data_IF_919222419070
#
_entry.id   IF_919222419070
#
_cell.length_a   1.000
_cell.length_b   1.000
_cell.length_c   1.000
_cell.angle_alpha   90.00
_cell.angle_beta   90.00
_cell.angle_gamma   90.00
#
_symmetry.space_group_name_H-M   'P 1'
#
loop_
_entity.id
_entity.type
_entity.pdbx_description
1 polymer ?
#
# COMPACT_ATOMS: atom_id res chain seq x y z
N UNK A 1 -32.46 -27.68 -0.57
CA UNK A 1 -32.88 -26.29 -0.91
C UNK A 1 -33.04 -25.31 0.24
N UNK A 2 -32.46 -24.64 0.63
CA UNK A 2 -31.91 -23.43 0.96
C UNK A 2 -31.85 -22.26 0.24
N UNK A 3 -33.08 -21.54 0.08
CA UNK A 3 -33.07 -20.42 -0.89
C UNK A 3 -32.44 -18.99 -0.49
N UNK A 4 -31.62 -18.69 -0.94
CA UNK A 4 -31.23 -17.47 -1.19
C UNK A 4 -32.55 -16.14 -0.39
N UNK A 5 -32.58 -15.45 1.03
CA UNK A 5 -33.15 -14.23 1.34
C UNK A 5 -32.03 -13.57 1.22
N UNK A 6 -31.94 -13.04 0.26
CA UNK A 6 -30.90 -11.77 -0.48
C UNK A 6 -31.88 -10.39 -0.61
N UNK A 7 -31.30 -10.01 1.02
CA UNK A 7 -32.42 -8.95 1.66
C UNK A 7 -33.14 -7.65 0.25
N UNK A 8 -33.72 -7.19 0.43
CA UNK A 8 -34.77 -6.57 -0.68
C UNK A 8 -33.85 -5.08 -0.19
N UNK A 9 -33.29 -4.72 1.27
CA UNK A 9 -32.74 -2.99 1.42
C UNK A 9 -31.71 -3.15 0.49
N UNK A 10 -30.56 -3.53 -0.07
CA UNK A 10 -29.62 -3.90 -0.72
C UNK A 10 -29.82 -3.23 -2.59
N UNK A 11 -30.99 -3.87 -3.10
CA UNK A 11 -31.31 -3.21 -4.20
C UNK A 11 -32.15 -1.65 -4.16
N UNK A 12 -32.40 -1.27 -3.22
CA UNK A 12 -33.08 0.43 -3.34
C UNK A 12 -32.12 0.97 -3.19
N UNK A 13 -30.52 0.57 -2.24
CA UNK A 13 -29.87 2.06 -2.44
C UNK A 13 -28.85 2.07 -3.36
N UNK A 14 -29.15 1.28 -4.33
CA UNK A 14 -28.17 1.84 -5.61
C UNK A 14 -28.95 2.36 -6.47
N UNK A 15 -29.81 2.86 -6.19
CA UNK A 15 -30.66 3.85 -7.51
C UNK A 15 -30.91 4.98 -6.38
N UNK A 16 -30.62 4.78 -5.69
CA UNK A 16 -30.83 6.74 -4.80
C UNK A 16 -30.10 7.60 -5.36
N UNK A 17 -28.77 7.54 -5.18
CA UNK A 17 -27.55 9.07 -5.97
C UNK A 17 -28.20 9.26 -7.22
N UNK A 18 -28.49 9.08 -8.02
CA UNK A 18 -28.52 8.87 -9.15
C UNK A 18 -29.96 9.88 -9.42
N UNK A 19 -31.17 8.90 -8.62
CA UNK A 19 -32.50 10.03 -8.75
C UNK A 19 -32.51 11.49 -8.01
N UNK A 20 -31.58 11.05 -7.01
CA UNK A 20 -31.60 12.58 -5.84
C UNK A 20 -30.46 13.62 -7.07
N UNK A 21 -29.49 12.97 -7.86
CA UNK A 21 -28.67 13.99 -8.55
C UNK A 21 -29.17 13.85 -10.37
N UNK A 22 -30.76 13.85 -10.91
CA UNK A 22 -31.43 13.87 -11.72
C UNK A 22 -30.97 14.96 -12.49
N UNK A 23 -31.02 15.27 -13.77
CA UNK A 23 -31.15 16.57 -14.41
C UNK A 23 -32.21 17.53 -13.84
N UNK A 24 -32.86 17.64 -12.93
CA UNK A 24 -33.60 18.69 -12.44
C UNK A 24 -33.35 19.19 -10.78
N UNK A 25 -32.02 18.24 -10.34
CA UNK A 25 -31.29 18.68 -9.30
C UNK A 25 -30.52 20.06 -9.06
N UNK A 26 -30.38 20.72 -8.27
CA UNK A 26 -29.85 22.00 -8.61
C UNK A 26 -28.36 22.28 -8.83
N UNK A 27 -28.10 22.62 -9.87
CA UNK A 27 -26.40 22.88 -10.35
C UNK A 27 -25.56 23.77 -9.42
N UNK A 28 -24.68 23.40 -9.11
CA UNK A 28 -23.88 24.11 -8.51
C UNK A 28 -22.18 24.63 -9.12
N UNK A 29 -21.29 25.28 -8.53
CA UNK A 29 -20.10 24.78 -9.19
C UNK A 29 -19.40 24.43 -8.27
N UNK A 30 -18.29 24.23 -7.85
CA UNK A 30 -16.88 23.70 -7.44
C UNK A 30 -15.69 24.29 -8.36
N UNK A 31 -14.67 25.62 -7.81
CA UNK A 31 -13.54 25.49 -8.43
C UNK A 31 -12.61 25.63 -7.18
N UNK A 32 -11.26 25.49 -8.01
CA UNK A 32 -10.05 25.64 -6.89
C UNK A 32 -9.08 25.67 -7.86
N UNK A 33 -7.79 25.79 -7.05
CA UNK A 33 -6.34 25.41 -7.87
C UNK A 33 -5.69 24.35 -6.90
N UNK A 34 -4.40 23.93 -8.13
CA UNK A 34 -4.17 22.78 -7.68
C UNK A 34 -2.78 23.07 -7.77
N UNK A 35 -1.98 23.21 -7.31
CA UNK A 35 -0.26 23.57 -6.56
C UNK A 35 -0.14 22.75 -6.18
N UNK A 36 1.88 22.23 -6.56
CA UNK A 36 2.80 21.28 -5.69
C UNK A 36 3.22 22.07 -4.32
N UNK A 37 4.03 21.64 -3.57
CA UNK A 37 4.88 21.61 -2.25
C UNK A 37 5.57 23.07 -2.66
N UNK A 38 6.19 23.38 -3.53
CA UNK A 38 6.89 25.04 -3.47
C UNK A 38 5.56 26.22 -4.48
N UNK A 39 3.95 25.54 -4.33
CA UNK A 39 3.46 26.37 -4.72
C UNK A 39 3.18 27.03 -6.19
N UNK A 40 4.18 26.05 -7.00
CA UNK A 40 4.02 26.08 -8.19
C UNK A 40 2.74 25.44 -8.81
N UNK A 41 1.97 25.37 -9.89
CA UNK A 41 0.83 25.80 -10.46
C UNK A 41 0.87 24.22 -11.30
N UNK A 42 0.01 23.24 -11.13
CA UNK A 42 0.17 21.80 -11.42
C UNK A 42 -0.98 21.45 -12.69
N UNK A 43 -0.95 21.51 -13.89
CA UNK A 43 -1.71 21.81 -15.12
C UNK A 43 -2.08 20.45 -15.52
N UNK A 44 -2.60 19.83 -16.19
CA UNK A 44 -2.91 18.58 -16.69
C UNK A 44 -3.53 17.76 -15.91
N UNK A 45 -3.93 17.90 -14.48
CA UNK A 45 -4.68 17.04 -13.50
C UNK A 45 -5.75 17.10 -13.85
N UNK A 46 -7.05 15.77 -13.74
CA UNK A 46 -7.83 15.76 -13.54
C UNK A 46 -8.80 15.75 -12.17
N UNK A 47 -9.21 17.03 -11.80
CA UNK A 47 -9.97 16.88 -10.36
C UNK A 47 -11.47 16.13 -10.35
N UNK A 48 -11.70 15.56 -9.48
CA UNK A 48 -13.21 14.73 -9.79
C UNK A 48 -13.91 15.09 -8.18
N UNK A 49 -15.25 15.39 -8.65
CA UNK A 49 -16.12 15.31 -7.86
C UNK A 49 -16.97 14.12 -7.81
N UNK A 50 -16.91 13.31 -6.14
CA UNK A 50 -17.74 12.33 -5.87
C UNK A 50 -18.67 12.66 -5.02
N UNK A 51 -20.23 12.39 -5.69
CA UNK A 51 -21.39 11.92 -5.04
C UNK A 51 -21.73 10.46 -4.39
N UNK A 52 -21.83 10.47 -3.12
CA UNK A 52 -22.19 9.33 -2.92
C UNK A 52 -23.63 9.15 -1.47
N UNK A 53 -24.03 8.06 -1.61
CA UNK A 53 -25.56 8.21 -0.56
C UNK A 53 -25.12 6.49 0.02
N UNK A 54 -25.03 6.54 1.82
CA UNK A 54 -24.70 5.70 2.21
C UNK A 54 -24.77 4.27 2.46
N UNK A 55 -24.45 3.35 1.75
CA UNK A 55 -24.76 2.37 1.51
C UNK A 55 -25.17 2.05 0.04
N UNK A 56 -25.05 2.88 -1.18
CA UNK A 56 -25.46 3.01 -2.52
C UNK A 56 -23.91 2.79 -2.97
N UNK A 57 -23.49 1.77 -4.07
CA UNK A 57 -22.70 0.93 -4.75
C UNK A 57 -22.11 1.90 -5.70
N UNK A 58 -23.41 2.97 -6.31
CA UNK A 58 -23.05 3.39 -7.68
C UNK A 58 -22.65 4.97 -7.19
N UNK A 59 -21.41 5.39 -7.76
CA UNK A 59 -20.70 6.48 -7.17
C UNK A 59 -21.04 7.49 -8.86
N UNK A 60 -21.40 8.69 -8.95
CA UNK A 60 -21.75 9.80 -9.67
C UNK A 60 -20.38 10.86 -9.41
N UNK A 61 -19.71 10.42 -10.41
CA UNK A 61 -18.28 11.62 -10.91
C UNK A 61 -18.41 12.95 -11.78
N UNK A 62 -18.29 13.82 -11.46
CA UNK A 62 -18.30 15.18 -12.13
C UNK A 62 -16.79 15.09 -11.94
N UNK A 63 -16.25 15.75 -13.44
CA UNK A 63 -14.86 16.27 -13.79
C UNK A 63 -14.45 17.19 -14.60
N UNK A 64 -13.17 17.95 -14.03
CA UNK A 64 -12.35 19.05 -15.18
C UNK A 64 -11.08 18.60 -14.74
N UNK A 65 -10.60 18.87 -15.58
CA UNK A 65 -9.21 19.18 -16.26
C UNK A 65 -8.63 20.46 -15.41
N UNK A 66 -7.16 20.52 -15.02
CA UNK A 66 -6.86 21.60 -14.38
C UNK A 66 -5.91 22.15 -15.72
N UNK A 67 -6.22 23.35 -15.74
CA UNK A 67 -5.30 24.34 -16.83
C UNK A 67 -3.88 24.88 -16.79
N UNK A 68 -3.17 25.10 -17.50
CA UNK A 68 -2.03 25.46 -17.05
C UNK A 68 -1.42 26.66 -16.01
N UNK A 69 -2.73 27.17 -15.33
CA UNK A 69 -2.42 27.62 -14.05
C UNK A 69 -3.02 26.71 -12.77
N UNK A 70 -2.93 25.91 -12.93
CA UNK A 70 -3.86 25.21 -11.94
C UNK A 70 -5.25 25.30 -11.64
N UNK A 71 -6.02 26.00 -12.15
CA UNK A 71 -7.10 26.34 -12.02
C UNK A 71 -8.33 25.31 -12.33
N UNK A 72 -9.41 25.01 -11.71
CA UNK A 72 -10.26 23.97 -12.66
C UNK A 72 -11.42 24.69 -12.26
N UNK A 73 -12.75 24.21 -12.55
CA UNK A 73 -14.36 24.21 -12.38
C UNK A 73 -14.71 23.57 -12.87
N UNK A 74 -15.58 22.37 -11.83
CA UNK A 74 -16.50 21.66 -12.03
C UNK A 74 -17.68 21.84 -11.96
N UNK A 75 -18.91 21.51 -12.80
CA UNK A 75 -19.91 22.07 -12.50
C UNK A 75 -20.97 20.48 -12.14
N UNK A 76 -21.41 20.54 -10.82
CA UNK A 76 -22.13 19.68 -10.11
C UNK A 76 -23.67 19.67 -9.92
N UNK A 77 -24.03 18.44 -9.53
CA UNK A 77 -25.24 18.73 -9.33
C UNK A 77 -25.50 18.14 -7.53
N UNK A 78 -26.36 18.81 -7.18
CA UNK A 78 -26.59 19.00 -5.45
C UNK A 78 -27.88 18.25 -4.83
N UNK A 79 -27.82 17.99 -3.53
CA UNK A 79 -28.66 16.78 -3.18
C UNK A 79 -28.09 16.83 -1.51
N UNK A 80 -28.98 17.20 -0.59
CA UNK A 80 -28.88 17.68 0.86
C UNK A 80 -28.50 16.27 1.65
N UNK A 81 -29.23 15.15 0.65
CA UNK A 81 -28.91 13.52 1.57
C UNK A 81 -27.57 12.56 0.65
N UNK A 82 -26.97 13.48 -0.13
CA UNK A 82 -25.68 13.21 -0.67
C UNK A 82 -24.27 13.54 -0.19
N UNK A 83 -23.45 12.84 0.29
CA UNK A 83 -21.99 12.78 0.22
C UNK A 83 -20.91 13.35 -0.81
N UNK A 84 -20.66 13.64 -0.42
CA UNK A 84 -19.34 14.45 -1.41
C UNK A 84 -17.54 14.51 -1.16
N UNK A 85 -17.35 13.74 -1.87
CA UNK A 85 -15.95 14.14 -1.70
C UNK A 85 -15.01 14.91 -3.29
N UNK A 86 -13.78 15.57 -3.25
CA UNK A 86 -13.42 15.83 -3.86
C UNK A 86 -11.89 15.33 -3.92
N UNK A 87 -11.46 14.74 -4.91
CA UNK A 87 -9.55 14.58 -5.56
C UNK A 87 -9.39 14.76 -6.54
N UNK A 88 -7.99 14.94 -6.60
CA UNK A 88 -6.87 14.98 -8.00
C UNK A 88 -6.34 13.73 -8.25
N UNK A 89 -6.44 13.60 -10.23
CA UNK A 89 -6.25 12.00 -10.31
C UNK A 89 -5.44 12.56 -11.59
N UNK A 90 -4.17 12.06 -11.76
CA UNK A 90 -3.35 11.77 -13.20
C UNK A 90 -3.30 10.32 -13.59
N UNK A 91 -3.31 10.08 -14.45
CA UNK A 91 -2.91 8.59 -15.20
C UNK A 91 -4.13 7.92 -14.08
N UNK A 92 -4.59 8.16 -13.95
CA UNK A 92 -5.75 7.17 -13.22
C UNK A 92 -5.62 7.06 -11.44
N UNK A 93 -4.51 7.25 -11.33
CA UNK A 93 -4.09 7.62 -9.90
C UNK A 93 -4.05 8.41 -9.02
N UNK A 94 -4.63 8.30 -7.88
CA UNK A 94 -5.11 9.62 -7.14
C UNK A 94 -4.12 9.98 -5.98
N UNK A 95 -3.76 11.74 -6.31
CA UNK A 95 -3.01 12.32 -5.71
C UNK A 95 -3.22 13.03 -4.41
N UNK A 96 -4.39 13.59 -4.65
CA UNK A 96 -4.83 13.90 -3.33
C UNK A 96 -6.76 13.63 -3.35
N UNK A 97 -7.08 13.70 -2.27
CA UNK A 97 -8.57 13.13 -1.82
C UNK A 97 -8.68 13.92 -0.51
N UNK A 98 -9.99 14.84 -0.73
CA UNK A 98 -11.08 15.76 0.50
C UNK A 98 -12.30 15.16 0.61
N UNK A 99 -12.68 14.36 1.78
CA UNK A 99 -13.84 14.23 2.50
C UNK A 99 -14.44 15.52 3.12
N UNK A 100 -15.47 15.87 1.89
CA UNK A 100 -16.02 16.97 2.40
C UNK A 100 -17.95 16.29 3.01
N UNK A 101 -18.37 15.40 2.92
CA UNK A 101 -19.35 15.21 3.67
C UNK A 101 -20.89 15.82 2.93
N UNK A 102 -22.06 16.36 3.85
CA UNK A 102 -22.88 17.06 3.63
C UNK A 102 -22.38 18.49 3.06
N UNK A 103 -22.59 19.13 2.25
CA UNK A 103 -22.72 20.17 1.93
C UNK A 103 -23.42 21.36 1.71
N UNK A 104 -23.29 22.36 1.86
CA UNK A 104 -24.46 23.26 1.73
C UNK A 104 -25.11 23.39 0.17
N UNK A 105 -26.29 24.23 0.12
CA UNK A 105 -26.68 24.73 -1.49
C UNK A 105 -25.85 26.05 -2.25
N UNK A 106 -24.70 25.93 -2.32
CA UNK A 106 -24.16 26.68 -2.66
C UNK A 106 -22.81 26.40 -3.65
N UNK A 107 -22.03 27.22 -4.05
CA UNK A 107 -20.79 27.04 -4.84
C UNK A 107 -19.58 26.71 -3.75
N UNK A 108 -18.76 25.49 -3.72
CA UNK A 108 -17.83 25.35 -3.20
C UNK A 108 -16.23 25.72 -3.89
N UNK A 109 -15.52 25.93 -2.83
CA UNK A 109 -13.69 25.77 -3.31
C UNK A 109 -13.27 25.21 -2.84
N UNK A 110 -11.83 24.57 -3.18
CA UNK A 110 -11.45 24.08 -2.29
C UNK A 110 -9.75 23.90 -3.48
N UNK A 111 -9.02 24.07 -2.65
CA UNK A 111 -7.42 24.38 -3.35
C UNK A 111 -6.62 22.80 -2.51
N UNK A 112 -5.71 22.43 -3.89
CA UNK A 112 -4.86 21.37 -3.85
C UNK A 112 -3.65 21.97 -3.60
N UNK A 113 -2.75 21.10 -2.54
CA UNK A 113 -1.33 21.28 -2.40
C UNK A 113 -0.91 19.71 -3.04
N UNK A 114 -0.54 19.34 -3.83
CA UNK A 114 0.15 18.22 -4.07
C UNK A 114 1.84 17.89 -3.21
N UNK A 115 1.81 16.65 -2.86
CA UNK A 115 3.11 16.45 -2.51
C UNK A 115 3.77 15.61 -3.13
N UNK A 116 2.81 14.93 -4.78
CA UNK A 116 2.93 14.26 -5.86
C UNK A 116 4.18 14.83 -6.99
N UNK A 117 4.59 14.14 -7.60
CA UNK A 117 5.59 14.85 -8.01
C UNK A 117 4.72 13.65 -9.55
N UNK A 118 4.08 14.46 -11.08
CA UNK A 118 3.54 13.99 -11.96
C UNK A 118 4.28 12.59 -12.73
N UNK A 119 5.48 13.14 -12.75
CA UNK A 119 6.44 12.17 -13.65
C UNK A 119 7.51 11.69 -12.93
N UNK A 120 7.33 10.34 -12.00
CA UNK A 120 8.68 10.19 -11.06
C UNK A 120 9.00 8.48 -11.67
N UNK A 121 10.40 8.56 -11.65
CA UNK A 121 10.98 7.30 -11.83
C UNK A 121 11.14 6.63 -10.52
N UNK A 122 10.86 5.31 -10.50
CA UNK A 122 11.13 4.62 -9.29
C UNK A 122 12.35 2.75 -9.98
N UNK A 123 13.67 3.22 -9.37
CA UNK A 123 14.49 2.03 -10.05
C UNK A 123 15.09 1.91 -8.85
N UNK A 124 16.04 0.59 -9.43
CA UNK A 124 16.78 0.12 -8.07
C UNK A 124 16.78 -1.43 -8.81
N UNK A 125 17.86 -2.03 -8.07
CA UNK A 125 18.06 -3.58 -8.13
C UNK A 125 17.40 -4.76 -7.25
N UNK A 126 16.85 -5.62 -8.18
CA UNK A 126 16.33 -6.70 -6.91
C UNK A 126 17.41 -7.84 -7.28
N UNK A 127 17.78 -8.02 -5.81
CA UNK A 127 18.59 -9.08 -5.10
C UNK A 127 18.04 -10.40 -4.37
N UNK A 128 18.63 -11.48 -4.35
CA UNK A 128 18.76 -12.74 -3.11
C UNK A 128 19.21 -12.44 -1.78
N UNK A 129 18.61 -13.33 -1.20
CA UNK A 129 19.63 -12.86 0.55
C UNK A 129 20.98 -12.94 0.53
N UNK A 130 21.64 -12.90 -0.49
CA UNK A 130 23.31 -13.30 -0.24
C UNK A 130 23.59 -11.48 -0.60
N UNK A 131 23.09 -11.21 -1.67
CA UNK A 131 23.37 -9.81 -2.23
C UNK A 131 23.45 -10.21 -4.05
N UNK A 132 23.25 -11.00 -4.42
CA UNK A 132 23.41 -11.62 -5.70
C UNK A 132 22.14 -11.13 -6.40
N UNK A 133 22.22 -10.36 -7.24
CA UNK A 133 20.81 -9.61 -8.41
C UNK A 133 20.10 -10.71 -8.88
N UNK A 134 19.26 -10.85 -9.40
CA UNK A 134 18.43 -11.66 -9.34
C UNK A 134 17.67 -11.67 -11.01
N UNK A 135 17.65 -12.84 -11.63
CA UNK A 135 17.08 -12.23 -13.23
C UNK A 135 15.88 -12.90 -12.96
N UNK A 136 15.11 -12.90 -13.95
CA UNK A 136 13.29 -12.88 -14.52
C UNK A 136 11.94 -12.42 -12.91
N UNK A 137 12.68 -11.65 -12.48
CA UNK A 137 11.96 -11.05 -11.40
C UNK A 137 10.86 -10.30 -12.01
N UNK A 138 9.43 -10.39 -11.45
CA UNK A 138 8.20 -9.65 -11.82
C UNK A 138 8.20 -8.52 -11.01
N UNK A 139 7.94 -7.09 -11.76
CA UNK A 139 8.23 -6.24 -10.89
C UNK A 139 7.38 -5.48 -11.17
N UNK A 140 6.45 -4.74 -10.26
CA UNK A 140 5.92 -3.70 -10.28
C UNK A 140 5.98 -2.44 -9.40
N UNK A 141 5.28 -1.27 -10.13
CA UNK A 141 5.41 0.11 -8.90
C UNK A 141 3.84 0.53 -8.77
N UNK A 142 3.55 0.89 -7.43
CA UNK A 142 2.96 2.02 -7.31
C UNK A 142 2.57 3.00 -6.12
N UNK A 143 1.66 3.55 -6.11
CA UNK A 143 1.66 4.74 -5.05
C UNK A 143 0.77 4.56 -4.29
N UNK A 144 0.75 4.87 -3.12
CA UNK A 144 -0.27 5.83 -1.81
C UNK A 144 -0.20 6.90 -1.32
N UNK A 145 -0.88 6.74 -0.45
CA UNK A 145 -1.07 8.76 0.13
C UNK A 145 -0.97 8.12 1.47
N UNK A 146 -1.23 7.37 2.09
CA UNK A 146 -0.76 6.96 3.31
C UNK A 146 -0.01 5.49 3.67
N UNK A 147 0.81 5.24 4.66
CA UNK A 147 1.14 3.83 4.92
C UNK A 147 0.15 3.30 5.19
N UNK A 148 0.22 1.81 4.63
CA UNK A 148 -1.23 1.23 5.12
C UNK A 148 -2.78 1.18 4.28
N UNK A 149 -2.18 2.70 3.12
CA UNK A 149 -3.62 2.91 2.56
C UNK A 149 -3.85 2.23 1.26
N UNK A 150 -4.57 1.90 0.55
CA UNK A 150 -5.09 1.24 -0.80
C UNK A 150 -3.49 1.89 -2.17
N UNK A 151 -2.81 0.88 -2.31
CA UNK A 151 -2.00 1.16 -3.19
C UNK A 151 -2.36 1.30 -4.50
N UNK A 152 -2.38 2.44 -5.23
CA UNK A 152 -2.69 2.29 -6.71
C UNK A 152 -1.44 2.20 -8.12
N UNK A 153 -1.62 1.26 -8.62
CA UNK A 153 -0.44 0.70 -9.45
C UNK A 153 -0.66 1.83 -10.46
N UNK A 154 0.91 1.59 -11.00
CA UNK A 154 1.30 2.86 -12.18
C UNK A 154 0.67 1.48 -13.41
N UNK A 155 0.26 2.88 -14.27
CA UNK A 155 -0.76 2.55 -15.46
C UNK A 155 0.10 2.75 -17.08
N UNK A 156 0.10 2.09 -17.61
CA UNK A 156 0.27 2.10 -18.91
C UNK A 156 -0.80 3.34 -19.98
N UNK A 157 -0.54 3.47 -21.29
CA UNK A 157 -1.50 4.05 -22.24
C UNK A 157 -3.17 2.76 -22.44
N UNK A 158 -3.30 1.86 -21.99
CA UNK A 158 -3.92 0.76 -22.15
C UNK A 158 -4.71 0.54 -20.61
N UNK A 159 -4.24 1.47 -19.86
CA UNK A 159 -4.83 1.31 -18.33
C UNK A 159 -4.40 -0.30 -17.86
N UNK A 160 -3.49 -0.55 -18.02
CA UNK A 160 -2.71 -1.65 -17.41
C UNK A 160 -1.86 -1.43 -16.44
N UNK A 161 -1.34 -2.43 -15.50
CA UNK A 161 0.00 -2.16 -14.47
C UNK A 161 0.75 -2.65 -15.44
N UNK A 162 1.88 -1.13 -15.04
CA UNK A 162 3.33 -1.20 -15.76
C UNK A 162 4.31 -2.10 -14.69
N UNK A 163 5.28 -2.68 -15.58
CA UNK A 163 6.04 -3.72 -15.20
C UNK A 163 7.01 -4.27 -15.93
N UNK A 164 8.35 -4.62 -14.91
CA UNK A 164 9.70 -5.24 -15.66
C UNK A 164 9.75 -6.69 -15.24
N UNK A 165 10.36 -6.96 -16.37
CA UNK A 165 10.99 -8.47 -16.22
C UNK A 165 12.26 -8.30 -16.07
N UNK A 166 13.16 -8.63 -14.86
CA UNK A 166 14.43 -8.04 -14.34
C UNK A 166 15.51 -9.02 -15.49
N UNK A 167 16.46 -8.32 -15.82
CA UNK A 167 17.62 -9.25 -16.50
C UNK A 167 18.69 -9.85 -15.69
N UNK A 168 19.50 -10.56 -16.22
CA UNK A 168 20.79 -10.95 -15.27
C UNK A 168 21.63 -10.05 -14.48
N UNK A 169 21.50 -8.63 -14.38
CA UNK A 169 21.88 -7.41 -13.97
C UNK A 169 20.52 -6.71 -12.28
N UNK A 170 19.44 -7.73 -12.30
CA UNK A 170 18.74 -7.65 -11.35
C UNK A 170 17.69 -5.93 -11.59
N UNK A 171 18.15 -5.20 -11.94
CA UNK A 171 18.08 -3.74 -12.56
C UNK A 171 16.54 -3.65 -12.92
N UNK A 172 15.51 -2.67 -12.39
CA UNK A 172 14.49 -2.18 -12.52
C UNK A 172 14.34 -0.80 -12.68
N UNK A 173 13.60 -0.21 -13.85
CA UNK A 173 13.25 1.22 -13.75
C UNK A 173 11.83 1.32 -14.44
N UNK A 174 10.55 2.14 -13.52
CA UNK A 174 9.39 2.16 -13.77
C UNK A 174 8.94 3.94 -13.17
N UNK A 175 8.41 4.24 -14.72
CA UNK A 175 8.09 5.59 -14.37
C UNK A 175 6.52 5.54 -14.44
N UNK A 176 6.12 6.69 -13.03
CA UNK A 176 4.68 6.93 -12.70
C UNK A 176 4.88 8.19 -12.01
N UNK A 177 3.26 8.27 -11.65
CA UNK A 177 2.99 9.28 -10.29
C UNK A 177 3.65 9.20 -9.05
N UNK A 178 3.82 9.54 -8.49
CA UNK A 178 3.59 9.78 -6.89
C UNK A 178 3.18 10.11 -6.01
N UNK A 179 2.21 9.79 -5.69
CA UNK A 179 1.09 10.28 -4.55
C UNK A 179 2.24 11.03 -3.36
N UNK A 180 2.73 10.47 -2.44
CA UNK A 180 3.31 10.24 -1.27
C UNK A 180 4.11 9.13 -1.14
N UNK A 181 3.55 8.24 -1.27
CA UNK A 181 4.76 6.70 -1.02
C UNK A 181 5.09 6.50 -2.59
N UNK A 182 6.26 6.26 -3.08
CA UNK A 182 6.49 5.20 -3.94
C UNK A 182 6.56 3.89 -3.46
N UNK A 183 5.58 2.95 -4.10
CA UNK A 183 6.22 1.43 -4.01
C UNK A 183 6.29 0.38 -4.84
N UNK A 184 7.19 -0.44 -4.59
CA UNK A 184 7.61 -1.67 -5.40
C UNK A 184 7.39 -2.95 -5.08
N UNK A 185 6.79 -3.93 -5.46
CA UNK A 185 6.66 -5.00 -5.26
C UNK A 185 6.95 -6.05 -6.11
N UNK A 186 8.06 -6.97 -6.01
CA UNK A 186 8.45 -7.93 -6.74
C UNK A 186 7.96 -9.12 -6.89
N UNK A 187 7.84 -10.19 -7.48
CA UNK A 187 7.47 -11.43 -7.29
C UNK A 187 8.14 -12.12 -8.39
N UNK A 188 8.76 -13.56 -7.64
CA UNK A 188 9.10 -14.52 -8.54
C UNK A 188 8.91 -16.14 -8.01
N UNK A 189 8.65 -17.36 -8.79
CA UNK A 189 7.82 -18.31 -8.12
C UNK A 189 9.17 -19.28 -6.88
N UNK A 190 10.08 -18.90 -6.83
CA UNK A 190 11.00 -19.15 -6.76
C UNK A 190 11.40 -18.33 -4.72
N UNK A 191 11.32 -17.25 -5.69
CA UNK A 191 11.60 -16.16 -4.37
C UNK A 191 10.57 -15.57 -3.68
N UNK A 192 9.10 -16.19 -3.94
CA UNK A 192 8.19 -15.57 -3.22
C UNK A 192 7.50 -13.86 -3.43
N UNK A 193 7.27 -13.22 -2.56
CA UNK A 193 6.94 -11.98 -2.99
C UNK A 193 8.40 -11.11 -1.74
N UNK A 194 8.40 -9.82 -2.64
CA UNK A 194 9.36 -8.66 -1.61
C UNK A 194 9.00 -7.18 -1.46
N UNK A 195 8.77 -6.23 -0.91
CA UNK A 195 8.25 -4.80 -1.32
C UNK A 195 8.83 -3.86 -0.32
N UNK A 196 9.21 -3.00 -1.12
CA UNK A 196 10.17 -1.65 -1.12
C UNK A 196 8.99 -0.48 -0.80
N UNK A 197 9.71 0.32 -0.16
CA UNK A 197 8.57 1.78 0.04
C UNK A 197 9.80 3.14 0.14
N UNK A 198 9.35 4.36 -0.06
CA UNK A 198 10.09 5.53 0.18
C UNK A 198 9.13 6.62 -0.06
N UNK A 199 9.48 7.92 0.50
CA UNK A 199 8.60 9.04 0.39
C UNK A 199 9.84 9.54 -1.12
N UNK A 200 9.38 10.46 -1.77
CA UNK A 200 10.12 11.44 -2.86
C UNK A 200 10.33 12.62 -1.94
N UNK A 201 11.30 12.55 -1.25
CA UNK A 201 12.33 13.36 -0.31
C UNK A 201 12.54 14.55 -0.58
N UNK A 202 13.52 14.96 -1.59
CA UNK A 202 13.81 15.92 -2.26
C UNK A 202 13.38 16.29 -3.69
N UNK A 203 11.87 15.46 -4.05
CA UNK A 203 10.92 16.39 -4.66
C UNK A 203 11.66 16.22 -6.36
N UNK A 204 12.58 15.29 -6.16
CA UNK A 204 13.88 15.37 -7.60
C UNK A 204 12.80 14.46 -8.97
N UNK A 205 11.80 13.61 -8.25
CA UNK A 205 10.94 13.14 -9.31
C UNK A 205 11.85 11.57 -9.61
N UNK A 206 12.61 10.93 -8.56
CA UNK A 206 13.13 9.75 -8.49
C UNK A 206 12.74 9.35 -6.88
N UNK A 207 13.07 7.49 -7.44
CA UNK A 207 13.08 7.13 -5.85
C UNK A 207 13.65 5.75 -6.00
N UNK A 208 15.11 5.44 -5.34
CA UNK A 208 15.48 4.57 -5.76
C UNK A 208 14.96 3.02 -4.39
N UNK A 209 14.83 2.02 -5.03
CA UNK A 209 14.17 1.08 -3.95
C UNK A 209 14.55 -0.43 -4.26
N UNK A 210 15.31 -0.45 -3.48
CA UNK A 210 16.19 -2.24 -3.13
C UNK A 210 15.84 -3.23 -2.62
N UNK A 211 15.34 -4.03 -3.63
CA UNK A 211 14.15 -5.39 -3.51
C UNK A 211 14.97 -6.80 -3.17
N UNK A 212 15.07 -6.43 -1.58
CA UNK A 212 15.84 -8.44 -1.24
C UNK A 212 14.96 -9.67 -1.17
N UNK A 213 14.82 -10.17 -1.84
CA UNK A 213 14.05 -11.29 -2.33
C UNK A 213 14.63 -12.50 -0.73
N UNK A 214 13.07 -12.88 -0.57
CA UNK A 214 13.82 -14.26 0.28
C UNK A 214 13.68 -15.38 -0.69
N UNK A 215 13.42 -17.03 -0.14
CA UNK A 215 13.81 -18.31 -0.51
C UNK A 215 12.22 -18.35 -0.12
N UNK A 216 11.71 -18.97 -1.43
CA UNK A 216 10.17 -19.49 -1.34
C UNK A 216 10.06 -20.89 -0.27
N UNK A 217 9.03 -20.88 0.07
CA UNK A 217 8.72 -21.90 1.29
C UNK A 217 8.17 -21.36 2.29
N UNK A 218 7.99 -22.05 3.65
CA UNK A 218 8.00 -22.00 5.04
C UNK A 218 9.08 -21.88 5.67
N UNK A 219 9.00 -20.86 6.26
CA UNK A 219 10.60 -20.96 7.30
C UNK A 219 10.22 -20.56 8.67
N UNK A 220 10.97 -21.10 9.73
CA UNK A 220 10.86 -20.84 10.67
C UNK A 220 11.20 -19.49 11.32
N UNK A 221 10.57 -18.84 11.85
CA UNK A 221 10.79 -17.41 12.61
C UNK A 221 11.21 -17.48 13.87
N UNK A 222 12.50 -17.24 14.33
CA UNK A 222 12.87 -17.45 16.21
C UNK A 222 12.94 -15.28 16.67
N UNK A 223 12.37 -15.27 17.60
CA UNK A 223 13.27 -14.05 18.39
C UNK A 223 14.03 -14.08 19.57
N UNK A 224 15.33 -13.61 19.31
CA UNK A 224 15.78 -13.51 20.72
C UNK A 224 16.15 -12.01 21.18
N UNK A 225 16.11 -12.77 22.68
CA UNK A 225 15.77 -11.15 23.15
C UNK A 225 17.10 -10.94 23.98
N UNK A 226 17.40 -9.94 23.66
CA UNK A 226 18.57 -9.26 24.55
C UNK A 226 18.28 -8.22 25.38
N UNK A 227 19.39 -8.28 26.35
CA UNK A 227 19.06 -7.09 27.49
C UNK A 227 20.14 -5.60 26.56
N UNK A 228 19.92 -4.44 27.92
CA UNK A 228 20.77 -3.28 27.23
C UNK A 228 22.21 -3.61 27.10
N UNK A 229 22.62 -4.23 27.65
CA UNK A 229 23.93 -4.44 26.79
C UNK A 229 24.45 -5.45 25.74
N UNK A 230 23.08 -5.89 25.20
CA UNK A 230 23.32 -6.56 24.08
C UNK A 230 23.78 -7.97 24.37
N UNK A 231 23.67 -8.81 25.68
CA UNK A 231 23.55 -9.89 26.62
C UNK A 231 21.84 -10.58 26.29
N UNK A 232 22.01 -12.13 25.74
CA UNK A 232 21.02 -12.69 25.62
C UNK A 232 20.29 -13.00 27.42
N UNK A 233 18.68 -12.82 27.38
CA UNK A 233 18.08 -12.93 28.17
C UNK A 233 17.50 -14.70 28.49
N UNK A 234 18.38 -15.48 29.50
CA UNK A 234 18.22 -16.50 29.46
C UNK A 234 17.25 -16.97 30.79
N UNK A 235 16.38 -18.21 30.05
CA UNK A 235 15.85 -18.91 30.87
C UNK A 235 14.60 -18.39 31.64
N UNK A 236 14.18 -17.06 31.49
CA UNK A 236 13.25 -16.17 32.24
C UNK A 236 12.17 -15.63 31.71
N UNK A 237 11.31 -15.71 32.96
CA UNK A 237 9.85 -15.27 32.33
C UNK A 237 9.86 -13.28 32.14
N UNK A 238 9.98 -12.85 30.98
CA UNK A 238 9.90 -11.70 31.09
C UNK A 238 8.67 -10.57 32.20
N UNK A 239 9.47 -10.03 32.57
CA UNK A 239 8.34 -8.79 33.31
C UNK A 239 7.49 -8.22 32.16
N UNK A 240 5.95 -8.00 32.78
CA UNK A 240 5.13 -7.33 31.38
C UNK A 240 5.66 -6.28 30.87
N UNK A 241 6.56 -5.23 31.47
CA UNK A 241 6.95 -3.89 30.48
C UNK A 241 7.86 -4.38 29.61
N UNK A 242 8.31 -5.91 29.19
CA UNK A 242 9.41 -6.42 28.44
C UNK A 242 9.03 -7.43 27.44
N UNK A 243 7.54 -7.74 27.97
CA UNK A 243 6.84 -8.54 26.78
C UNK A 243 6.46 -7.73 25.62
N UNK A 244 5.97 -8.93 24.32
CA UNK A 244 5.91 -7.92 23.43
C UNK A 244 4.98 -8.97 22.48
N UNK A 245 4.76 -8.38 21.34
CA UNK A 245 4.42 -9.35 20.34
C UNK A 245 5.09 -8.54 19.32
N UNK A 246 5.94 -9.69 17.89
CA UNK A 246 6.57 -9.42 16.97
C UNK A 246 5.49 -9.57 15.93
N UNK A 247 5.12 -8.49 15.27
CA UNK A 247 4.61 -8.77 14.38
C UNK A 247 5.15 -8.44 12.96
N UNK A 248 4.74 -9.31 12.18
CA UNK A 248 6.14 -9.48 10.67
C UNK A 248 4.26 -9.39 9.76
N UNK A 249 4.47 -8.40 9.41
CA UNK A 249 3.50 -7.87 8.14
C UNK A 249 3.80 -7.05 6.77
N UNK A 250 3.08 -7.21 5.63
CA UNK A 250 3.49 -6.25 4.75
C UNK A 250 2.87 -4.80 4.56
N UNK A 251 3.00 -3.81 4.38
CA UNK A 251 2.31 -2.56 4.25
C UNK A 251 1.31 -2.63 3.09
N UNK A 252 1.47 -3.01 2.40
CA UNK A 252 0.40 -3.02 1.26
C UNK A 252 0.55 -4.50 0.57
N UNK A 253 -0.80 -4.93 0.04
CA UNK A 253 -0.99 -6.06 -0.56
C UNK A 253 -1.25 -5.65 -2.32
N UNK A 254 -0.20 -5.97 -3.06
CA UNK A 254 -0.24 -5.66 -4.41
C UNK A 254 -0.24 -7.17 -5.33
N UNK A 255 -1.00 -8.32 -4.47
CA UNK A 255 -0.68 -10.18 -5.09
C UNK A 255 -1.91 -9.62 -6.04
N UNK A 256 -2.80 -9.33 -6.07
CA UNK A 256 -4.17 -9.36 -7.20
C UNK A 256 -3.52 -8.69 -8.59
N UNK A 257 -2.87 -7.09 -8.44
CA UNK A 257 -2.23 -7.02 -9.37
C UNK A 257 -1.19 -7.47 -10.13
N UNK A 258 -0.14 -8.85 -9.13
CA UNK A 258 0.57 -9.66 -10.20
C UNK A 258 0.03 -10.47 -10.47
N UNK A 259 -1.11 -11.20 -9.98
CA UNK A 259 -2.04 -12.25 -10.80
C UNK A 259 -2.44 -11.62 -12.00
N UNK A 260 -2.97 -10.82 -11.88
CA UNK A 260 -3.49 -9.93 -13.25
C UNK A 260 -2.34 -9.44 -14.60
N UNK A 261 -1.26 -9.49 -14.09
CA UNK A 261 -0.23 -9.25 -14.76
C UNK A 261 0.22 -10.38 -15.32
N UNK A 262 0.42 -11.68 -14.56
CA UNK A 262 1.15 -12.67 -14.44
C UNK A 262 -0.27 -13.69 -15.73
N UNK A 263 -1.34 -13.41 -15.35
CA UNK A 263 -2.33 -14.01 -15.93
C UNK A 263 -2.88 -13.31 -17.56
N UNK A 264 -2.61 -12.26 -17.70
CA UNK A 264 -3.06 -11.16 -19.01
C UNK A 264 -1.54 -11.48 -19.91
N UNK A 265 -0.17 -11.61 -19.02
CA UNK A 265 1.03 -11.43 -20.19
C UNK A 265 2.26 -12.69 -20.80
N UNK A 266 1.19 -14.16 -19.93
CA UNK A 266 1.99 -15.19 -20.27
C UNK A 266 3.32 -15.18 -19.49
N UNK A 267 3.05 -14.22 -17.87
CA UNK A 267 4.57 -14.55 -17.40
C UNK A 267 4.59 -15.44 -16.31
N UNK A 268 6.12 -16.29 -16.36
CA UNK A 268 6.34 -17.46 -15.44
C UNK A 268 5.54 -18.82 -16.22
N UNK A 269 5.89 -18.61 -17.69
CA UNK A 269 5.14 -20.22 -17.98
C UNK A 269 5.11 -21.42 -17.18
N UNK A 270 4.01 -21.79 -17.12
CA UNK A 270 4.16 -23.28 -15.90
C UNK A 270 4.37 -23.40 -14.31
N UNK A 271 4.49 -22.16 -13.78
CA UNK A 271 3.24 -21.49 -13.10
C UNK A 271 2.02 -22.41 -12.60
N UNK A 272 2.18 -22.56 -11.29
CA UNK A 272 1.03 -23.61 -10.78
C UNK A 272 0.31 -22.69 -10.14
N UNK A 273 -0.96 -22.49 -9.92
CA UNK A 273 -1.77 -21.56 -9.19
C UNK A 273 -1.46 -19.74 -9.14
N UNK A 274 -2.46 -19.26 -8.64
CA UNK A 274 -2.33 -17.81 -8.89
C UNK A 274 -0.92 -17.39 -7.87
N UNK A 275 0.00 -16.06 -7.89
CA UNK A 275 0.71 -15.64 -7.14
C UNK A 275 0.17 -15.27 -6.28
N UNK A 276 -1.41 -14.86 -5.99
CA UNK A 276 -1.72 -14.60 -4.54
C UNK A 276 -1.79 -15.57 -3.41
N UNK A 277 -1.92 -16.86 -3.81
CA UNK A 277 -1.67 -18.27 -2.90
C UNK A 277 -0.13 -18.19 -2.30
N UNK A 278 0.82 -17.25 -3.25
CA UNK A 278 2.27 -16.96 -2.30
C UNK A 278 2.31 -16.03 -1.54
N UNK A 279 1.22 -15.11 -1.57
CA UNK A 279 1.31 -13.83 -0.89
C UNK A 279 1.55 -14.09 0.69
N UNK A 280 2.50 -13.16 1.47
CA UNK A 280 2.42 -13.79 2.89
C UNK A 280 1.55 -13.24 3.31
N UNK A 281 1.33 -13.64 4.67
CA UNK A 281 0.12 -13.33 5.49
C UNK A 281 0.38 -12.49 6.98
N UNK A 282 -0.35 -11.63 7.43
CA UNK A 282 0.75 -10.87 8.70
C UNK A 282 0.74 -12.27 9.50
N UNK A 283 1.50 -11.80 10.59
CA UNK A 283 1.89 -12.78 11.71
C UNK A 283 2.41 -12.29 12.81
N UNK A 284 1.87 -13.10 14.09
CA UNK A 284 2.05 -12.54 15.26
C UNK A 284 3.13 -13.49 16.16
N UNK A 285 4.36 -13.12 16.30
CA UNK A 285 5.27 -13.53 17.96
C UNK A 285 5.14 -12.98 19.14
N UNK A 286 4.21 -13.62 19.82
CA UNK A 286 4.03 -13.59 21.43
C UNK A 286 5.28 -13.82 22.45
N UNK A 287 5.88 -13.06 22.72
CA UNK A 287 7.00 -13.29 23.16
C UNK A 287 7.03 -12.46 24.78
N UNK A 288 6.50 -13.95 25.73
CA UNK A 288 6.63 -13.92 27.13
C UNK A 288 7.74 -14.09 28.12
N UNK A 289 8.46 -15.09 27.31
CA UNK A 289 9.52 -16.14 27.90
C UNK A 289 10.46 -16.34 27.17
N UNK A 290 12.03 -16.74 27.80
CA UNK A 290 13.07 -17.46 26.93
C UNK A 290 13.93 -18.58 27.28
N UNK A 291 14.31 -19.12 26.44
CA UNK A 291 14.89 -20.60 26.47
C UNK A 291 16.31 -20.34 27.13
N UNK A 292 17.36 -21.07 26.90
CA UNK A 292 18.61 -21.23 27.44
C UNK A 292 19.26 -20.23 26.37
N UNK A 293 19.23 -20.49 25.00
CA UNK A 293 19.88 -19.32 24.07
C UNK A 293 19.30 -18.02 24.08
N UNK A 294 18.12 -17.79 25.00
CA UNK A 294 17.80 -16.32 25.05
C UNK A 294 16.51 -16.09 23.56
N UNK A 295 16.12 -17.33 23.42
CA UNK A 295 14.99 -17.08 22.38
C UNK A 295 13.74 -16.95 23.13
N UNK A 296 12.59 -16.78 21.76
CA UNK A 296 11.79 -16.56 22.56
C UNK A 296 11.19 -18.15 22.82
N UNK A 297 9.79 -18.70 23.50
CA UNK A 297 9.30 -19.80 23.86
C UNK A 297 8.29 -20.63 22.63
N UNK A 298 7.93 -19.33 22.14
CA UNK A 298 6.98 -19.39 21.18
C UNK A 298 7.92 -18.96 19.26
N UNK A 299 7.63 -19.77 18.28
CA UNK A 299 8.18 -19.64 17.18
C UNK A 299 6.86 -19.43 16.17
N UNK A 300 6.92 -18.97 14.84
CA UNK A 300 5.92 -19.39 13.80
C UNK A 300 6.63 -19.60 12.79
N UNK A 301 6.26 -20.42 12.11
CA UNK A 301 6.35 -20.95 10.38
C UNK A 301 5.50 -19.64 9.47
N UNK A 302 6.40 -19.10 8.91
CA UNK A 302 5.93 -17.71 7.87
C UNK A 302 6.32 -18.18 6.65
N UNK A 303 5.69 -17.48 5.41
CA UNK A 303 6.03 -17.71 4.02
C UNK A 303 6.97 -16.93 3.90
N UNK A 304 8.12 -17.83 2.20
CA UNK A 304 9.54 -16.81 2.10
C UNK A 304 8.40 -15.50 1.62
N UNK A 305 8.94 -14.41 2.33
CA UNK A 305 8.97 -13.04 1.54
C UNK A 305 9.53 -12.22 2.53
N UNK A 306 9.93 -10.83 2.08
CA UNK A 306 10.63 -9.93 2.84
C UNK A 306 9.32 -9.40 3.73
N UNK A 307 9.74 -8.76 5.29
CA UNK A 307 8.48 -8.35 6.30
C UNK A 307 9.11 -7.08 6.57
N UNK A 308 8.03 -6.40 6.67
CA UNK A 308 7.86 -5.18 7.97
C UNK A 308 7.79 -5.57 9.24
N UNK A 309 8.58 -5.40 9.75
CA UNK A 309 8.77 -5.64 11.48
C UNK A 309 8.12 -4.47 12.50
N UNK A 310 7.15 -4.85 13.46
CA UNK A 310 6.49 -4.01 14.59
C UNK A 310 6.72 -4.37 15.93
N UNK A 311 6.95 -3.99 16.83
CA UNK A 311 6.63 -4.27 17.85
C UNK A 311 5.91 -3.54 18.91
N UNK A 312 4.45 -4.32 19.24
CA UNK A 312 3.51 -4.32 20.06
C UNK A 312 3.51 -4.98 21.69
N UNK A 313 2.91 -3.62 22.36
CA UNK A 313 2.47 -4.50 23.74
C UNK A 313 1.51 -5.33 23.82
N UNK A 314 1.79 -6.80 24.33
CA UNK A 314 0.46 -7.64 24.68
C UNK A 314 -0.92 -7.21 25.02
N UNK A 315 -0.86 -6.30 25.86
CA UNK A 315 -1.84 -5.61 26.18
C UNK A 315 -2.81 -5.35 25.81
N UNK A 316 -2.74 -4.28 24.83
CA UNK A 316 -3.18 -3.02 23.79
C UNK A 316 -2.66 -2.79 22.64
N UNK A 317 -2.08 -3.64 22.18
CA UNK A 317 -1.27 -3.10 21.08
C UNK A 317 -0.78 -1.94 20.30
N UNK A 318 -0.15 -1.20 21.45
CA UNK A 318 0.30 -0.33 21.54
C UNK A 318 2.04 -0.39 21.43
N UNK A 319 2.78 0.73 20.81
CA UNK A 319 4.19 0.11 20.62
C UNK A 319 4.59 0.10 21.52
N UNK A 320 5.59 -1.37 21.59
CA UNK A 320 6.70 -1.38 23.15
C UNK A 320 7.87 -0.60 22.52
N UNK A 321 8.46 -0.60 23.96
CA UNK A 321 9.83 0.08 24.45
C UNK A 321 10.85 -0.73 24.13
N UNK A 322 10.56 -1.40 23.24
CA UNK A 322 11.75 -2.43 22.41
C UNK A 322 12.44 -2.67 21.15
N UNK A 323 13.88 -2.54 20.77
CA UNK A 323 14.23 -2.07 19.79
C UNK A 323 14.52 -3.52 18.95
N UNK A 324 14.58 -3.33 17.24
CA UNK A 324 14.98 -4.40 16.36
C UNK A 324 15.84 -4.00 16.42
N UNK A 325 16.51 -4.85 16.33
CA UNK A 325 18.26 -4.98 15.68
C UNK A 325 18.32 -5.44 14.30
N UNK A 326 17.69 -6.56 13.85
CA UNK A 326 17.39 -7.01 12.71
C UNK A 326 16.99 -6.14 11.52
N UNK A 327 17.50 -6.70 10.40
CA UNK A 327 17.28 -5.55 9.19
C UNK A 327 15.89 -5.51 8.65
N UNK A 328 15.58 -4.68 8.68
CA UNK A 328 13.63 -3.86 7.84
C UNK A 328 13.79 -3.49 7.16
N UNK A 329 13.20 -3.74 5.82
CA UNK A 329 12.28 -5.13 5.81
C UNK A 329 13.49 -6.39 5.77
N UNK A 330 12.95 -7.78 6.50
CA UNK A 330 13.09 -8.50 6.96
C UNK A 330 13.12 -9.68 5.21
N UNK A 331 14.08 -10.00 4.83
CA UNK A 331 14.29 -11.42 4.16
C UNK A 331 14.56 -12.34 4.73
N UNK A 332 13.23 -13.17 4.26
CA UNK A 332 13.73 -14.63 4.66
C UNK A 332 14.11 -15.78 3.62
N UNK A 333 15.02 -16.37 3.96
CA UNK A 333 16.25 -17.09 3.47
C UNK A 333 16.42 -18.59 3.71
N UNK A 334 16.60 -18.47 5.54
CA UNK A 334 16.47 -19.99 5.90
C UNK A 334 16.01 -19.73 7.66
N UNK A 335 15.68 -20.29 8.30
CA UNK A 335 15.78 -20.30 9.77
C UNK A 335 16.10 -18.91 10.38
N UNK A 336 14.93 -17.85 10.47
CA UNK A 336 15.41 -16.24 10.59
C UNK A 336 15.38 -16.31 11.74
N UNK A 337 16.38 -15.32 12.63
CA UNK A 337 16.39 -14.99 13.48
C UNK A 337 16.03 -13.26 13.67
N UNK A 338 15.41 -12.84 14.61
CA UNK A 338 14.99 -11.66 15.02
C UNK A 338 15.41 -11.24 16.01
N UNK A 339 16.02 -10.23 16.22
CA UNK A 339 16.75 -9.56 17.71
C UNK A 339 16.20 -8.91 18.07
N UNK A 340 15.89 -8.91 18.87
CA UNK A 340 15.13 -7.49 19.87
C UNK A 340 16.01 -7.16 21.15
N UNK A 341 15.76 -6.29 21.31
CA UNK A 341 16.93 -5.36 22.71
C UNK A 341 15.62 -4.68 23.66
N UNK A 342 15.39 -5.30 24.54
CA UNK A 342 14.90 -4.96 26.02
C UNK A 342 15.52 -3.90 27.02
N UNK A 343 14.93 -3.07 27.08
CA UNK A 343 15.37 -2.49 28.17
C UNK A 343 15.15 -2.71 29.67
#
# INVERSE_FOLDING_TARGET
MAALATSCETVVAGLLVRELLNDEAPKRKWTGRVVDTKGEAVGGVVVQVRAEVNGDNDLLTFSDETDNSGEYEIGYRWHKDVNYSIRVTYEGQTLAENFEGRIELKDQETDFVLQATLTSEVSGVVTDSEGNPLEGVLVIAASAQSLGGVPSPFLNDLSQPKYVITGDSGIFQIEGAIAKYGIVCAFHPDHGFAYDYDEDHDANGSIALSLKMGNSGNHEVRVQVRDGNDDPIVLQVLDPDRRFRLRLYEPWNLASVIDQVVSQNDVFPGLVGDPSDQHPETVEITVQSTDSGGFAETSEFVRGANYYMQLLRIENDQQATALIQSSNPLALDDDSIVIVRVN
#
